data_IF_169543291612
#
_entry.id   IF_169543291612
#
_cell.length_a   1.000
_cell.length_b   1.000
_cell.length_c   1.000
_cell.angle_alpha   90.00
_cell.angle_beta   90.00
_cell.angle_gamma   90.00
#
_symmetry.space_group_name_H-M   'P 1'
#
loop_
_entity.id
_entity.type
_entity.pdbx_description
1 polymer ?
#
# COMPACT_ATOMS: atom_id res chain seq x y z
N UNK A 1 10.81 -0.60 19.77
CA UNK A 1 10.76 -2.03 19.52
C UNK A 1 9.34 -2.57 19.51
N UNK A 2 8.69 -3.45 18.69
CA UNK A 2 7.33 -4.19 18.96
C UNK A 2 7.06 -5.22 19.91
N UNK A 3 5.29 -4.86 20.29
CA UNK A 3 5.82 -5.86 21.73
C UNK A 3 4.90 -6.93 21.26
N UNK A 4 4.32 -7.10 20.31
CA UNK A 4 3.60 -8.47 19.59
C UNK A 4 4.12 -8.59 17.86
N UNK A 5 3.57 -9.75 17.57
CA UNK A 5 3.66 -10.03 16.10
C UNK A 5 1.92 -9.49 15.32
N UNK A 6 0.90 -9.49 16.24
CA UNK A 6 0.07 -8.94 15.72
C UNK A 6 0.32 -7.60 15.55
N UNK A 7 0.94 -6.49 16.76
CA UNK A 7 1.29 -5.26 16.60
C UNK A 7 1.57 -4.89 15.04
N UNK A 8 2.79 -5.76 14.88
CA UNK A 8 3.88 -5.61 13.43
C UNK A 8 2.62 -5.79 12.25
N UNK A 9 2.38 -7.28 12.01
CA UNK A 9 1.21 -7.72 11.18
C UNK A 9 -0.11 -6.28 10.79
N UNK A 10 -0.82 -5.55 11.61
CA UNK A 10 -1.55 -5.23 11.71
C UNK A 10 -1.05 -3.61 11.17
N UNK A 11 0.26 -2.85 11.98
CA UNK A 11 1.13 -1.66 10.71
C UNK A 11 1.46 -1.99 9.65
N UNK A 12 2.27 -3.15 9.10
CA UNK A 12 2.76 -3.82 7.74
C UNK A 12 0.93 -3.72 6.77
N UNK A 13 -0.66 -4.18 7.55
CA UNK A 13 -1.60 -4.09 6.45
C UNK A 13 -2.10 -2.89 6.28
N UNK A 14 -1.81 -1.63 7.52
CA UNK A 14 -2.06 -0.54 6.98
C UNK A 14 -1.23 0.18 6.25
N UNK A 15 0.50 -0.42 6.24
CA UNK A 15 0.89 -0.05 5.36
C UNK A 15 0.81 -0.21 3.86
N UNK A 16 0.48 -1.48 3.62
CA UNK A 16 0.20 -2.00 2.67
C UNK A 16 -1.07 -1.57 2.20
N UNK A 17 -2.36 -1.21 2.24
CA UNK A 17 -3.10 -0.20 2.10
C UNK A 17 -3.02 0.93 1.74
N UNK A 18 -2.55 1.65 2.49
CA UNK A 18 -1.70 3.58 2.02
C UNK A 18 -1.00 3.10 1.29
N UNK A 19 -0.19 2.12 0.74
CA UNK A 19 0.69 2.10 0.02
C UNK A 19 0.05 2.39 -1.84
N UNK A 20 -1.05 1.08 -1.79
CA UNK A 20 -1.35 0.89 -2.39
C UNK A 20 -2.61 1.86 -3.50
N UNK A 21 -3.26 2.43 -2.07
CA UNK A 21 -4.36 3.32 -2.61
C UNK A 21 -3.98 4.69 -2.32
N UNK A 22 -3.45 4.93 -1.55
CA UNK A 22 -3.38 6.52 -1.31
C UNK A 22 -1.98 6.79 -2.04
N UNK A 23 -0.51 6.18 -1.91
CA UNK A 23 0.18 6.58 -2.35
C UNK A 23 0.71 6.92 -3.76
N UNK A 24 0.89 8.00 -4.46
CA UNK A 24 1.01 7.97 -5.84
C UNK A 24 2.55 7.11 -6.36
N UNK A 25 2.64 6.49 -7.44
CA UNK A 25 4.37 6.19 -7.62
C UNK A 25 4.78 6.81 -8.78
N UNK A 26 5.67 7.48 -9.10
CA UNK A 26 5.98 7.84 -10.34
C UNK A 26 6.32 6.88 -11.39
N UNK A 27 6.70 5.72 -10.95
CA UNK A 27 7.29 4.87 -11.76
C UNK A 27 5.76 4.24 -12.62
N UNK A 28 5.10 4.44 -12.05
CA UNK A 28 3.08 4.25 -12.59
C UNK A 28 2.70 5.95 -13.38
N UNK A 29 3.83 7.12 -13.14
CA UNK A 29 3.00 7.96 -14.08
C UNK A 29 2.24 8.88 -13.20
N UNK A 30 2.54 8.65 -11.87
CA UNK A 30 1.95 9.25 -10.69
C UNK A 30 0.55 8.90 -9.99
N UNK A 31 0.26 7.76 -11.01
CA UNK A 31 -0.70 7.17 -10.26
C UNK A 31 -1.05 6.16 -8.94
N UNK A 32 -1.63 5.33 -8.30
CA UNK A 32 -1.39 4.65 -7.07
C UNK A 32 -1.69 3.12 -7.80
N UNK A 33 -0.67 2.23 -7.08
CA UNK A 33 -0.85 1.04 -7.71
C UNK A 33 -2.42 0.04 -7.94
N UNK A 34 -3.34 0.45 -7.35
CA UNK A 34 -4.68 0.17 -7.25
C UNK A 34 -5.18 0.80 -8.57
N UNK A 35 -5.12 2.13 -8.88
CA UNK A 35 -5.45 2.26 -10.24
C UNK A 35 -4.99 1.81 -11.68
N UNK A 36 -3.91 0.92 -11.55
CA UNK A 36 -2.82 0.97 -11.97
C UNK A 36 -3.49 -0.80 -12.65
N UNK A 37 -3.61 -1.16 -11.81
CA UNK A 37 -4.59 -2.23 -11.92
C UNK A 37 -6.16 -2.58 -12.37
N UNK A 38 -6.24 -1.33 -12.07
CA UNK A 38 -8.26 -1.10 -12.31
C UNK A 38 -8.02 -0.87 -13.85
N UNK A 39 -6.62 -0.51 -14.62
CA UNK A 39 -6.78 -0.10 -15.57
C UNK A 39 -6.14 -0.85 -16.72
N UNK A 40 -5.42 -2.14 -16.17
CA UNK A 40 -5.00 -3.46 -16.37
C UNK A 40 -6.03 -4.37 -16.85
N UNK A 41 -7.39 -4.22 -16.06
CA UNK A 41 -8.29 -5.33 -15.85
C UNK A 41 -9.48 -5.10 -17.86
#
# INVERSE_FOLDING_TARGET
MFDTIEQVQDKATRWLWTYNHERPNMALGGITPAMKLAMAA
#
